data_IF_816531551872
#
_entry.id   IF_816531551872
#
_cell.length_a   1.000
_cell.length_b   1.000
_cell.length_c   1.000
_cell.angle_alpha   90.00
_cell.angle_beta   90.00
_cell.angle_gamma   90.00
#
_symmetry.space_group_name_H-M   'P 1'
#
loop_
_entity.id
_entity.type
_entity.pdbx_description
1 polymer ?
#
# COMPACT_ATOMS: atom_id res chain seq x y z
N UNK A 1 -10.33 -9.39 4.24
CA UNK A 1 -10.99 -8.37 3.60
C UNK A 1 -9.55 -7.54 3.82
N UNK A 2 -8.68 -7.35 3.07
CA UNK A 2 -7.69 -6.66 3.10
C UNK A 2 -7.14 -5.80 2.15
N UNK A 3 -7.74 -5.48 0.67
CA UNK A 3 -7.94 -4.68 0.05
C UNK A 3 -8.56 -3.01 0.88
N UNK A 4 -8.93 -3.18 1.58
CA UNK A 4 -9.60 -1.84 2.23
C UNK A 4 -8.63 -0.86 2.74
N UNK A 5 -7.77 -1.72 3.69
CA UNK A 5 -6.88 -0.74 4.31
C UNK A 5 -5.96 -0.36 3.31
N UNK A 6 -5.30 -0.75 2.43
CA UNK A 6 -3.93 -0.29 1.60
C UNK A 6 -4.81 0.99 0.64
N UNK A 7 -6.29 0.67 0.41
CA UNK A 7 -6.53 1.48 -0.63
C UNK A 7 -6.87 2.81 0.47
N UNK A 8 -7.33 2.88 1.65
CA UNK A 8 -7.71 3.67 2.76
C UNK A 8 -6.40 4.45 3.39
N UNK A 9 -5.13 3.41 3.11
CA UNK A 9 -3.91 4.43 3.25
C UNK A 9 -3.81 4.92 2.08
N UNK A 10 -3.46 4.54 1.40
CA UNK A 10 -2.80 5.32 -0.23
C UNK A 10 -4.19 6.66 0.18
N UNK A 11 -5.36 6.60 -0.07
CA UNK A 11 -5.92 7.92 0.09
C UNK A 11 -5.55 9.12 1.40
N UNK A 12 -5.54 8.56 2.06
CA UNK A 12 -4.86 9.60 3.37
C UNK A 12 -3.40 10.16 3.29
N UNK A 13 -2.88 9.40 2.59
CA UNK A 13 -1.82 9.76 1.68
C UNK A 13 -1.22 10.68 0.76
N UNK A 14 -2.46 11.00 0.22
CA UNK A 14 -3.06 12.06 -1.02
C UNK A 14 -1.96 11.05 -2.55
N UNK A 15 -1.81 9.84 -2.45
CA UNK A 15 -1.72 9.23 -3.72
C UNK A 15 -3.12 8.83 -4.34
N UNK A 16 -3.01 9.19 -5.71
CA UNK A 16 -4.32 8.98 -6.68
C UNK A 16 -4.80 7.61 -6.75
N UNK A 17 -3.86 6.52 -6.25
CA UNK A 17 -4.23 5.33 -6.63
C UNK A 17 -3.53 4.32 -5.51
N UNK A 18 -3.61 3.63 -4.93
CA UNK A 18 -3.32 2.20 -4.61
C UNK A 18 -1.84 1.43 -4.95
N UNK A 19 -2.23 1.54 -6.50
CA UNK A 19 -0.95 1.13 -7.33
C UNK A 19 0.49 2.05 -7.04
N UNK A 20 0.22 3.09 -7.05
CA UNK A 20 1.35 4.41 -6.72
C UNK A 20 1.96 4.27 -5.16
N UNK A 21 0.98 4.13 -4.45
CA UNK A 21 1.20 3.66 -3.05
C UNK A 21 2.27 2.67 -2.62
N UNK A 22 1.63 1.69 -3.11
CA UNK A 22 2.42 0.45 -3.65
C UNK A 22 3.94 0.08 -4.23
N UNK A 23 3.93 1.30 -4.94
CA UNK A 23 4.96 1.14 -5.63
C UNK A 23 6.16 2.13 -4.70
N UNK A 24 5.56 3.04 -3.96
CA UNK A 24 6.65 4.10 -3.35
C UNK A 24 6.89 3.61 -2.17
N UNK A 25 6.01 2.77 -1.44
CA UNK A 25 6.23 1.63 -0.08
C UNK A 25 7.12 0.57 -0.24
N UNK A 26 6.97 0.05 -1.52
CA UNK A 26 7.92 -1.36 -1.73
C UNK A 26 9.58 -0.26 -1.68
N UNK A 27 9.06 0.50 -2.65
CA UNK A 27 10.50 1.32 -2.82
C UNK A 27 11.70 2.19 -1.50
N UNK A 28 10.30 1.74 -0.67
CA UNK A 28 11.04 2.90 0.45
C UNK A 28 11.34 1.66 1.46
N UNK A 29 10.87 0.26 2.02
CA UNK A 29 10.57 -0.40 2.52
C UNK A 29 11.14 -1.79 2.35
N UNK A 30 11.16 -1.76 0.65
CA UNK A 30 11.76 -2.95 0.25
C UNK A 30 10.57 -4.59 0.27
N UNK A 31 9.39 -4.56 0.32
CA UNK A 31 8.33 -4.86 0.40
C UNK A 31 7.00 -4.51 0.13
N UNK A 32 6.19 -5.35 0.10
CA UNK A 32 4.50 -4.59 -0.29
C UNK A 32 3.74 -4.90 0.53
N UNK A 33 2.82 -3.81 1.19
CA UNK A 33 2.01 -3.94 2.25
C UNK A 33 1.23 -5.51 2.26
N UNK A 34 0.97 -5.88 0.79
CA UNK A 34 0.10 -7.21 0.82
C UNK A 34 1.33 -8.37 0.94
N UNK A 35 2.31 -7.98 1.30
CA UNK A 35 3.40 -9.41 1.54
C UNK A 35 3.08 -9.39 3.06
N UNK A 36 2.96 -8.08 3.59
CA UNK A 36 3.67 -8.00 5.39
C UNK A 36 1.86 -8.43 5.72
N UNK A 37 0.85 -8.80 5.17
CA UNK A 37 -0.65 -9.05 5.42
C UNK A 37 -1.34 -10.40 5.59
N UNK A 38 0.26 -11.39 4.50
CA UNK A 38 0.01 -12.55 3.81
C UNK A 38 0.77 -13.60 4.45
N UNK A 39 1.29 -13.16 5.78
CA UNK A 39 1.44 -13.93 7.15
C UNK A 39 0.77 -14.13 8.05
#
# INVERSE_FOLDING_TARGET
EEGGSVTLAALSCGYESTSAFIAAFKKMFGFTPGELFRQ
#
